data_IF_453572132104
#
_entry.id   IF_453572132104
#
_cell.length_a   1.000
_cell.length_b   1.000
_cell.length_c   1.000
_cell.angle_alpha   90.00
_cell.angle_beta   90.00
_cell.angle_gamma   90.00
#
_symmetry.space_group_name_H-M   'P 1'
#
loop_
_entity.id
_entity.type
_entity.pdbx_description
1 polymer ?
#
# COMPACT_ATOMS: atom_id res chain seq x y z
N UNK A 1 -9.90 -27.98 44.38
CA UNK A 1 -10.27 -27.65 43.15
C UNK A 1 -10.79 -26.21 43.30
N UNK A 2 -11.79 -25.65 44.70
CA UNK A 2 -12.29 -24.29 44.82
C UNK A 2 -11.01 -23.23 45.11
N UNK A 3 -9.90 -23.69 45.24
CA UNK A 3 -9.00 -22.57 45.24
C UNK A 3 -8.06 -22.14 43.80
N UNK A 4 -8.29 -23.08 43.30
CA UNK A 4 -7.88 -22.69 41.57
C UNK A 4 -8.37 -21.65 40.73
N UNK A 5 -9.73 -21.90 40.81
CA UNK A 5 -10.87 -20.70 40.33
C UNK A 5 -11.09 -19.35 41.08
N UNK A 6 -10.30 -19.01 41.78
CA UNK A 6 -9.95 -17.85 42.95
C UNK A 6 -9.39 -17.27 42.09
N UNK A 7 -8.14 -17.65 41.68
CA UNK A 7 -6.70 -16.69 41.01
C UNK A 7 -7.08 -16.80 39.42
N UNK A 8 -8.05 -17.52 39.15
CA UNK A 8 -8.31 -16.89 37.48
C UNK A 8 -8.07 -15.69 37.18
N UNK A 9 -9.04 -14.84 37.60
CA UNK A 9 -9.38 -13.24 36.86
C UNK A 9 -8.10 -12.36 37.45
N UNK A 10 -7.18 -13.00 38.30
CA UNK A 10 -5.79 -12.38 38.14
C UNK A 10 -4.69 -12.57 37.24
N UNK A 11 -4.66 -14.08 36.75
CA UNK A 11 -4.18 -14.31 35.39
C UNK A 11 -4.64 -13.98 34.39
N UNK A 12 -5.94 -13.97 34.52
CA UNK A 12 -6.54 -12.83 33.14
C UNK A 12 -5.97 -11.36 32.87
N UNK A 13 -5.78 -11.23 34.08
CA UNK A 13 -5.23 -9.55 34.26
C UNK A 13 -4.10 -9.34 33.92
N UNK A 14 -3.29 -10.10 33.97
CA UNK A 14 -2.17 -10.14 33.75
C UNK A 14 -0.96 -10.44 32.25
N UNK A 15 -2.13 -11.57 31.69
CA UNK A 15 -1.93 -11.66 30.60
C UNK A 15 -2.11 -10.99 29.61
N UNK A 16 -3.30 -10.21 29.54
CA UNK A 16 -4.30 -9.24 28.53
C UNK A 16 -3.31 -8.07 28.59
N UNK A 17 -2.39 -7.05 29.04
CA UNK A 17 -1.45 -6.37 28.91
C UNK A 17 -0.27 -6.92 28.27
N UNK A 18 0.20 -7.57 28.44
CA UNK A 18 1.93 -8.40 28.37
C UNK A 18 1.22 -9.16 26.50
N UNK A 19 -0.23 -9.38 26.46
CA UNK A 19 -0.17 -9.40 24.93
C UNK A 19 -0.43 -8.41 24.34
N UNK A 20 -0.48 -7.17 24.89
CA UNK A 20 -1.16 -5.87 24.06
C UNK A 20 0.25 -5.72 23.76
N UNK A 21 1.10 -5.75 24.67
CA UNK A 21 2.88 -5.51 24.44
C UNK A 21 3.41 -5.37 23.57
N UNK A 22 3.52 -6.96 23.23
CA UNK A 22 4.01 -8.13 22.45
C UNK A 22 3.19 -7.72 20.69
N UNK A 23 2.32 -7.06 20.65
CA UNK A 23 1.11 -6.95 19.29
C UNK A 23 1.72 -5.89 19.03
N UNK A 24 2.38 -4.68 19.90
CA UNK A 24 2.47 -2.94 19.80
C UNK A 24 4.12 -3.09 19.56
N UNK A 25 5.04 -3.84 19.85
CA UNK A 25 6.01 -4.62 19.86
C UNK A 25 6.32 -4.96 18.55
N UNK A 26 5.62 -6.45 17.86
CA UNK A 26 5.89 -6.60 16.90
C UNK A 26 5.46 -5.81 15.54
N UNK A 27 4.48 -5.47 16.18
CA UNK A 27 4.14 -4.04 15.00
C UNK A 27 4.89 -3.07 14.84
N UNK A 28 5.80 -2.49 15.45
CA UNK A 28 7.08 -1.08 15.61
C UNK A 28 7.79 -1.93 14.51
N UNK A 29 8.33 -3.18 14.86
CA UNK A 29 9.27 -3.84 14.30
C UNK A 29 8.86 -4.63 12.81
N UNK A 30 8.13 -4.47 12.60
CA UNK A 30 7.34 -4.76 11.25
C UNK A 30 7.46 -3.29 10.26
N UNK A 31 7.29 -2.23 10.59
CA UNK A 31 7.27 -1.07 10.15
C UNK A 31 8.76 -0.56 10.14
N UNK A 32 10.02 -1.33 10.90
CA UNK A 32 11.38 -0.86 10.52
C UNK A 32 11.44 -1.54 9.68
N UNK A 33 11.18 -2.42 9.37
CA UNK A 33 11.70 -3.53 8.48
C UNK A 33 11.45 -3.91 7.12
N UNK A 34 10.62 -2.78 6.74
CA UNK A 34 9.27 -3.06 5.40
C UNK A 34 10.67 -3.09 4.15
N UNK A 35 10.44 -3.80 3.13
CA UNK A 35 11.11 -3.71 2.17
C UNK A 35 10.99 -2.39 1.65
N UNK A 36 11.75 -2.39 0.58
CA UNK A 36 12.50 -0.73 -0.06
C UNK A 36 11.28 -0.77 -0.74
N UNK A 37 11.01 -1.45 -1.44
CA UNK A 37 9.71 -2.12 -2.62
C UNK A 37 8.82 -1.45 -1.80
N UNK A 38 8.05 -2.19 -0.73
CA UNK A 38 6.89 -1.77 -0.47
C UNK A 38 6.59 -0.02 -0.21
N UNK A 39 7.84 0.59 0.35
CA UNK A 39 8.24 2.03 0.88
C UNK A 39 8.07 2.82 -0.64
N UNK A 40 8.83 2.22 -1.85
CA UNK A 40 8.76 2.85 -3.09
C UNK A 40 7.11 2.52 -3.58
N UNK A 41 6.20 1.72 -3.06
CA UNK A 41 4.94 1.65 -3.30
C UNK A 41 4.09 2.54 -2.64
N UNK A 42 4.10 2.22 -1.46
CA UNK A 42 3.59 3.36 -0.60
C UNK A 42 3.68 4.95 -1.26
N UNK A 43 5.05 6.02 -1.42
CA UNK A 43 5.07 6.65 -2.07
C UNK A 43 4.89 7.05 -2.94
N UNK A 44 4.35 6.20 -4.17
CA UNK A 44 3.44 6.68 -4.86
C UNK A 44 1.90 6.53 -4.59
N UNK A 45 1.42 5.21 -4.22
CA UNK A 45 -0.04 5.65 -3.38
C UNK A 45 -0.68 6.51 -2.37
N UNK A 46 0.50 7.70 -1.67
CA UNK A 46 0.26 8.19 -0.67
C UNK A 46 0.48 10.12 -1.56
N UNK A 47 0.78 9.69 -3.04
CA UNK A 47 1.01 10.76 -4.04
C UNK A 47 -0.39 11.47 -4.37
N UNK A 48 0.10 12.90 -4.06
CA UNK A 48 -0.94 13.96 -4.90
C UNK A 48 -1.52 13.08 -6.32
N UNK A 49 -3.21 13.17 -6.19
CA UNK A 49 -3.45 12.60 -7.89
C UNK A 49 -3.83 14.07 -8.85
N UNK A 50 -4.17 13.58 -9.52
CA UNK A 50 -4.83 14.90 -10.36
C UNK A 50 -6.09 15.81 -9.74
N UNK A 51 -6.60 15.00 -9.34
CA UNK A 51 -7.86 15.54 -8.15
C UNK A 51 -7.19 16.19 -7.08
N UNK A 52 -6.66 17.26 -6.54
CA UNK A 52 -6.08 18.11 -5.60
C UNK A 52 -6.30 17.67 -4.45
N UNK A 53 -7.36 17.03 -4.22
CA UNK A 53 -8.17 16.22 -3.20
C UNK A 53 -7.85 14.89 -2.42
N UNK A 54 -7.23 14.26 -3.31
CA UNK A 54 -6.87 12.81 -3.11
C UNK A 54 -5.40 12.61 -3.75
N UNK A 55 -5.27 11.05 -3.02
CA UNK A 55 -4.13 10.48 -3.33
C UNK A 55 -4.36 10.09 -4.20
N UNK A 56 -3.03 9.31 -5.30
CA UNK A 56 -2.91 8.40 -6.41
C UNK A 56 -3.88 6.93 -6.20
N UNK A 57 -3.86 6.42 -5.17
CA UNK A 57 -4.47 5.31 -4.14
C UNK A 57 -5.92 5.63 -4.02
N UNK A 58 -6.50 7.02 -3.94
CA UNK A 58 -7.97 7.16 -3.57
C UNK A 58 -8.26 7.47 -4.63
N UNK A 59 -7.46 7.86 -5.81
CA UNK A 59 -8.30 8.01 -7.30
C UNK A 59 -8.31 6.81 -8.35
N UNK A 60 -7.15 6.30 -8.21
CA UNK A 60 -7.47 4.27 -8.74
C UNK A 60 -8.50 4.09 -7.93
N UNK A 61 -9.09 4.04 -6.47
CA UNK A 61 -10.32 3.24 -5.93
C UNK A 61 -11.13 3.75 -6.68
N UNK A 62 -11.57 5.02 -7.15
CA UNK A 62 -12.57 5.36 -7.22
C UNK A 62 -12.94 5.58 -8.58
N UNK A 63 -11.63 5.31 -9.77
CA UNK A 63 -12.10 4.95 -11.23
C UNK A 63 -11.81 3.17 -11.47
N UNK A 64 -11.28 2.74 -10.71
CA UNK A 64 -11.22 1.30 -10.91
C UNK A 64 -11.76 0.37 -10.00
N UNK A 65 -11.87 0.57 -8.62
CA UNK A 65 -12.51 -0.54 -8.00
C UNK A 65 -13.56 -0.11 -8.13
N UNK A 66 -14.24 0.99 -8.32
CA UNK A 66 -15.34 1.70 -8.68
C UNK A 66 -16.51 0.56 -9.49
N UNK A 67 -15.60 0.83 -10.62
CA UNK A 67 -16.07 0.00 -11.94
C UNK A 67 -16.23 -1.15 -11.86
N UNK A 68 -15.53 -2.03 -11.34
CA UNK A 68 -15.47 -3.22 -10.50
C UNK A 68 -16.78 -3.86 -10.18
N UNK A 69 -17.35 -2.95 -8.89
CA UNK A 69 -18.47 -3.09 -8.47
C UNK A 69 -19.72 -2.64 -8.66
N UNK A 70 -19.33 -1.67 -9.62
CA UNK A 70 -20.85 -1.79 -11.05
C UNK A 70 -21.03 -2.81 -11.84
N UNK A 71 -20.02 -4.09 -11.90
CA UNK A 71 -20.74 -4.88 -12.78
C UNK A 71 -19.49 -4.75 -14.21
N UNK A 72 -18.46 -4.28 -13.90
CA UNK A 72 -17.49 -4.26 -15.24
C UNK A 72 -16.45 -5.58 -14.96
N UNK A 73 -16.46 -5.85 -16.22
CA UNK A 73 -15.44 -6.94 -15.47
C UNK A 73 -13.89 -6.68 -15.89
N UNK A 74 -13.61 -6.46 -14.65
CA UNK A 74 -12.23 -5.74 -14.59
C UNK A 74 -11.47 -6.59 -13.69
N UNK A 75 -10.33 -7.42 -13.84
CA UNK A 75 -9.21 -8.00 -13.08
C UNK A 75 -8.30 -7.26 -12.41
N UNK A 76 -8.29 -6.85 -11.42
CA UNK A 76 -6.80 -6.54 -10.97
C UNK A 76 -5.58 -7.13 -10.33
N UNK A 77 -4.11 -6.84 -11.03
CA UNK A 77 -3.05 -7.37 -10.65
C UNK A 77 -2.82 -6.94 -9.45
N UNK A 78 -2.82 -5.64 -9.60
CA UNK A 78 -2.64 -4.65 -8.31
C UNK A 78 -0.91 -3.86 -8.86
N UNK A 79 -0.84 -3.67 -7.10
CA UNK A 79 0.84 -3.08 -6.93
C UNK A 79 1.97 -4.30 -7.15
N UNK A 80 2.97 -3.57 -7.84
CA UNK A 80 4.28 -3.84 -8.21
C UNK A 80 5.33 -3.14 -7.76
N UNK A 81 6.67 -3.14 -7.21
CA UNK A 81 7.99 -2.16 -7.10
C UNK A 81 9.21 -3.12 -7.89
N UNK A 82 9.70 -2.70 -8.60
CA UNK A 82 11.06 -3.72 -9.09
C UNK A 82 12.16 -2.54 -9.08
N UNK A 83 13.30 -2.64 -9.17
CA UNK A 83 14.83 -1.73 -9.44
C UNK A 83 15.22 -2.34 -10.63
N UNK A 84 15.20 -1.04 -11.75
CA UNK A 84 15.80 -2.14 -13.02
C UNK A 84 17.31 -2.22 -12.54
N UNK A 85 18.07 -3.01 -13.64
CA UNK A 85 19.65 -4.06 -13.11
C UNK A 85 20.34 -2.65 -12.84
N UNK A 86 20.33 -1.24 -14.13
CA UNK A 86 21.17 -0.50 -13.49
C UNK A 86 20.38 1.01 -13.08
N UNK A 87 19.17 0.89 -12.47
CA UNK A 87 18.62 1.87 -11.85
C UNK A 87 19.04 1.85 -10.74
N UNK A 88 19.15 3.17 -9.60
CA UNK A 88 19.10 3.94 -8.04
C UNK A 88 17.98 3.60 -8.20
N UNK A 89 16.79 3.67 -8.39
CA UNK A 89 14.86 4.49 -8.65
C UNK A 89 14.54 3.17 -8.40
N UNK A 90 13.43 2.75 -8.03
CA UNK A 90 12.31 1.95 -7.65
C UNK A 90 11.40 2.24 -9.46
N UNK A 91 11.37 1.26 -9.98
CA UNK A 91 9.75 1.62 -10.67
C UNK A 91 8.55 0.64 -10.05
N UNK A 92 7.42 1.65 -9.92
CA UNK A 92 6.21 1.18 -9.37
C UNK A 92 5.69 1.12 -10.41
N UNK A 93 4.72 0.19 -10.38
CA UNK A 93 3.43 -0.33 -11.64
C UNK A 93 2.04 -0.94 -11.10
N UNK A 94 1.02 -0.07 -11.61
CA UNK A 94 -0.28 -0.52 -11.15
C UNK A 94 -0.77 -1.03 -12.42
N UNK A 95 -1.22 -2.53 -12.22
CA UNK A 95 -1.72 -2.74 -13.43
C UNK A 95 -3.13 -3.70 -13.44
N UNK A 96 -4.39 -3.45 -14.23
CA UNK A 96 -5.62 -3.63 -14.55
C UNK A 96 -5.44 -4.34 -15.66
N UNK A 97 -6.29 -5.12 -15.76
CA UNK A 97 -7.53 -5.53 -17.18
C UNK A 97 -8.56 -5.43 -17.61
N UNK A 98 -9.45 -5.45 -18.33
CA UNK A 98 -10.65 -4.48 -18.72
C UNK A 98 -10.93 -5.08 -20.23
N UNK A 99 -12.37 -4.75 -20.42
CA UNK A 99 -12.24 -5.30 -21.62
C UNK A 99 -11.66 -4.93 -22.67
N UNK A 100 -11.53 -3.96 -22.92
CA UNK A 100 -10.00 -3.08 -23.72
C UNK A 100 -8.65 -3.95 -23.66
N UNK A 101 -8.25 -4.05 -22.81
CA UNK A 101 -7.31 -5.09 -22.79
C UNK A 101 -6.42 -4.62 -21.15
N UNK A 102 -4.92 -4.88 -20.92
CA UNK A 102 -3.98 -4.87 -19.71
C UNK A 102 -3.76 -3.35 -19.84
N UNK A 103 -3.92 -2.97 -18.66
CA UNK A 103 -3.45 -1.60 -18.48
C UNK A 103 -2.15 -1.46 -17.20
N UNK A 104 -0.98 -0.78 -17.45
CA UNK A 104 -0.15 -0.73 -16.78
C UNK A 104 0.26 0.84 -16.66
N UNK A 105 -0.07 1.25 -15.28
CA UNK A 105 0.30 2.92 -14.59
C UNK A 105 1.83 2.96 -14.30
N UNK A 106 2.58 3.09 -14.38
CA UNK A 106 4.31 3.18 -14.18
C UNK A 106 4.76 5.04 -13.66
N UNK A 107 5.26 4.51 -12.47
CA UNK A 107 5.87 5.64 -11.71
C UNK A 107 7.46 5.69 -11.66
N UNK A 108 8.27 6.44 -11.59
CA UNK A 108 9.73 6.43 -11.26
C UNK A 108 9.49 6.59 -9.56
N UNK A 109 9.93 6.19 -8.37
CA UNK A 109 10.18 6.37 -7.20
C UNK A 109 11.45 6.83 -6.84
N UNK A 110 11.78 7.75 -6.18
CA UNK A 110 13.22 7.83 -5.37
C UNK A 110 13.20 8.37 -4.36
N UNK A 111 13.15 7.07 -3.84
CA UNK A 111 13.17 6.98 -2.37
C UNK A 111 13.98 8.03 -1.22
N UNK A 112 15.38 8.13 -2.02
CA UNK A 112 16.36 9.22 -0.78
C UNK A 112 15.65 10.44 -1.37
N UNK A 113 15.03 11.01 -2.26
CA UNK A 113 14.72 12.20 -2.39
C UNK A 113 13.33 12.42 -2.50
N UNK A 114 12.12 11.23 -1.69
CA UNK A 114 11.06 11.48 -1.79
C UNK A 114 9.90 11.93 -2.82
N UNK A 115 10.50 11.66 -4.08
CA UNK A 115 10.19 12.28 -5.53
C UNK A 115 9.20 10.73 -6.29
N UNK A 116 8.31 11.17 -6.86
CA UNK A 116 7.30 10.53 -7.49
C UNK A 116 6.86 11.20 -8.78
N UNK A 117 7.52 10.01 -10.37
CA UNK A 117 7.34 10.90 -11.85
C UNK A 117 6.91 9.83 -12.20
N UNK A 118 5.56 10.12 -12.83
CA UNK A 118 5.55 9.22 -13.44
C UNK A 118 6.19 8.83 -14.62
N UNK A 119 6.05 7.75 -15.39
CA UNK A 119 7.03 7.21 -16.73
C UNK A 119 5.78 7.25 -17.99
N UNK A 120 4.38 6.65 -17.65
CA UNK A 120 3.94 6.79 -18.89
C UNK A 120 2.14 7.60 -18.69
N UNK A 121 1.74 7.85 -19.42
CA UNK A 121 0.37 8.44 -19.92
C UNK A 121 -0.87 8.18 -19.14
N UNK A 122 -0.98 6.83 -18.53
CA UNK A 122 -1.64 6.36 -17.59
C UNK A 122 -1.84 6.90 -16.05
N UNK A 123 -0.64 6.82 -15.91
CA UNK A 123 0.29 7.58 -14.48
C UNK A 123 0.03 8.65 -14.41
N UNK A 124 0.89 9.55 -15.89
CA UNK A 124 0.25 11.25 -15.71
C UNK A 124 -1.04 11.63 -15.30
N UNK A 125 -1.81 10.64 -16.20
CA UNK A 125 -3.42 11.08 -15.97
C UNK A 125 -3.81 10.97 -14.51
N UNK A 126 -2.96 9.83 -13.84
CA UNK A 126 -3.62 9.76 -12.85
C UNK A 126 -2.75 10.76 -11.12
N UNK A 127 -1.56 11.45 -12.06
CA UNK A 127 -0.71 12.16 -10.87
C UNK A 127 -1.07 13.20 -10.90
N UNK A 128 -0.82 14.20 -10.20
CA UNK A 128 -0.45 15.68 -10.41
C UNK A 128 0.50 16.32 -11.45
N UNK A 129 0.02 17.22 -12.09
CA UNK A 129 0.84 17.87 -13.01
C UNK A 129 1.64 18.88 -12.35
N UNK A 130 3.08 18.53 -12.36
CA UNK A 130 4.01 19.45 -12.25
C UNK A 130 4.34 20.02 -12.92
#
# INVERSE_FOLDING_TARGET
MRRLLSNWPKLVFILVPFCIVVVDGAVLVHERHQPETEKAIRMVRESVSRKESFTVQQYLYATVYHRKTAGDEISIEGWRAYRPPNGEDYMVEFSFTDADGRHVATWRAEVGKRSVLPQDQLARDLSWRQ
#
